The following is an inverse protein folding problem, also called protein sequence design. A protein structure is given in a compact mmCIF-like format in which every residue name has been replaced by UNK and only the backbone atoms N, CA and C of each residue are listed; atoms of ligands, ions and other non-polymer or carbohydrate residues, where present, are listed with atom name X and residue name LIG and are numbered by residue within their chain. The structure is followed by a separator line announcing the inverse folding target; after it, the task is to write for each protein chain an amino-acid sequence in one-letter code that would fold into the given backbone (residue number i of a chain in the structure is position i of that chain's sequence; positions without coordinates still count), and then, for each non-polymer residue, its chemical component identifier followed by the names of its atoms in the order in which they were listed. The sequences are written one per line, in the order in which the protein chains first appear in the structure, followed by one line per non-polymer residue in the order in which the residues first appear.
data_IF_450096739128
#
_entry.id   IF_450096739128
#
_cell.length_a   1.000
_cell.length_b   1.000
_cell.length_c   1.000
_cell.angle_alpha   90.00
_cell.angle_beta   90.00
_cell.angle_gamma   90.00
#
_symmetry.space_group_name_H-M   'P 1'
#
loop_
_entity.id
_entity.type
_entity.pdbx_description
1 polymer ?
#
# COMPACT_ATOMS: atom_id res chain seq x y z
N UNK A 1 -13.39 -26.67 9.63
CA UNK A 1 -12.91 -24.99 9.88
C UNK A 1 -12.60 -24.50 8.67
N UNK A 2 -13.49 -23.68 7.87
CA UNK A 2 -12.76 -23.09 6.47
C UNK A 2 -11.99 -22.04 6.63
N UNK A 3 -10.69 -22.38 5.87
CA UNK A 3 -9.63 -21.38 5.67
C UNK A 3 -9.86 -20.12 5.92
N UNK A 4 -9.87 -19.24 6.99
CA UNK A 4 -9.97 -17.97 6.44
C UNK A 4 -9.85 -17.25 5.16
N UNK A 5 -10.36 -16.42 4.80
CA UNK A 5 -9.94 -15.49 3.84
C UNK A 5 -8.87 -14.57 4.24
N UNK A 6 -7.58 -14.46 2.72
CA UNK A 6 -6.33 -14.13 3.66
C UNK A 6 -6.64 -12.73 3.64
N UNK A 7 -6.38 -11.82 3.94
CA UNK A 7 -6.24 -10.41 4.51
C UNK A 7 -5.39 -10.15 2.92
N UNK A 8 -5.74 -8.65 2.58
CA UNK A 8 -4.66 -7.97 1.29
C UNK A 8 -3.30 -7.08 1.67
N UNK A 9 -2.62 -6.84 1.06
CA UNK A 9 -1.71 -5.72 1.23
C UNK A 9 -1.60 -4.92 0.61
N UNK A 10 -2.18 -3.52 1.05
CA UNK A 10 -2.42 -2.37 0.16
C UNK A 10 -1.17 -1.39 -0.26
N UNK A 11 -0.32 -1.32 -0.72
CA UNK A 11 0.67 -0.43 -0.96
C UNK A 11 -0.05 0.70 -1.55
N UNK A 12 0.24 1.94 -0.82
CA UNK A 12 -0.21 3.35 -1.63
C UNK A 12 1.13 3.87 -1.38
N UNK A 13 1.29 4.75 -2.66
CA UNK A 13 2.56 5.73 -3.20
C UNK A 13 2.08 6.29 -3.79
N UNK A 14 3.17 7.26 -4.43
CA UNK A 14 2.84 8.62 -5.04
C UNK A 14 4.10 9.50 -4.80
N UNK A 15 3.50 10.88 -5.73
CA UNK A 15 4.30 12.05 -5.10
C UNK A 15 4.06 12.44 -3.68
N UNK A 16 5.48 13.28 -3.13
CA UNK A 16 5.10 13.81 -2.07
C UNK A 16 4.33 15.14 -2.23
N UNK A 17 2.99 15.37 -2.25
CA UNK A 17 2.00 16.25 -2.07
C UNK A 17 0.85 15.78 -2.77
N UNK A 18 0.91 14.79 -3.28
CA UNK A 18 -0.34 13.97 -3.88
C UNK A 18 -1.73 13.80 -2.87
N UNK A 19 -1.06 13.95 -1.64
CA UNK A 19 -2.55 13.23 -0.21
C UNK A 19 -2.73 12.36 -0.23
N UNK A 20 -1.63 11.45 -0.39
CA UNK A 20 -1.46 9.93 0.18
C UNK A 20 -2.19 9.28 1.74
N UNK A 21 -1.04 10.36 2.80
CA UNK A 21 -1.80 10.24 4.16
C UNK A 21 -3.19 10.65 4.41
N UNK A 22 -3.66 11.65 3.91
CA UNK A 22 -5.14 12.03 3.94
C UNK A 22 -6.30 10.95 3.26
N UNK A 23 -5.50 10.33 2.08
CA UNK A 23 -6.68 9.40 1.47
C UNK A 23 -6.64 8.33 2.78
N UNK A 24 -5.28 7.65 2.89
CA UNK A 24 -4.83 6.76 3.97
C UNK A 24 -5.40 6.73 5.17
N UNK A 25 -5.50 7.77 6.05
CA UNK A 25 -5.88 8.02 6.87
C UNK A 25 -7.97 7.91 7.00
N UNK A 26 -9.09 8.37 6.05
CA UNK A 26 -9.99 8.54 5.55
C UNK A 26 -10.28 6.85 5.44
N UNK A 27 -9.44 6.21 4.79
CA UNK A 27 -9.81 4.59 4.68
C UNK A 27 -9.52 3.57 5.40
N UNK A 28 -8.09 3.69 6.35
CA UNK A 28 -7.90 2.97 7.73
C UNK A 28 -9.25 2.87 8.82
N UNK A 29 -9.48 1.30 9.38
CA UNK A 29 -10.65 1.28 10.26
C UNK A 29 -9.80 1.05 11.52
N UNK A 30 -8.65 1.04 11.79
CA UNK A 30 -8.10 0.71 12.92
C UNK A 30 -6.55 1.90 12.72
N UNK A 31 -5.80 2.11 13.74
CA UNK A 31 -4.62 3.08 13.87
C UNK A 31 -3.58 1.67 14.10
N UNK A 32 -2.77 1.49 13.58
CA UNK A 32 -1.99 0.23 13.72
C UNK A 32 -0.38 0.47 13.35
N UNK A 33 0.25 1.24 13.88
CA UNK A 33 1.35 1.98 13.88
C UNK A 33 2.26 1.60 14.67
N UNK A 34 3.12 0.42 15.05
CA UNK A 34 4.17 -0.05 16.26
C UNK A 34 5.17 0.37 15.45
N UNK A 35 6.05 1.30 15.79
CA UNK A 35 7.47 1.24 15.95
C UNK A 35 8.37 0.83 16.68
N UNK A 36 9.15 -0.09 16.15
CA UNK A 36 10.13 -1.22 16.75
C UNK A 36 11.19 -0.17 16.79
N UNK A 37 11.59 0.06 17.90
CA UNK A 37 13.54 0.99 17.58
C UNK A 37 14.70 -0.45 17.76
N UNK A 38 15.01 -0.33 16.93
CA UNK A 38 16.25 -1.14 17.29
C UNK A 38 17.70 -1.07 17.11
N UNK A 39 18.61 -1.23 17.57
CA UNK A 39 19.82 -0.34 16.96
C UNK A 39 20.12 -0.38 15.75
N UNK A 40 21.56 0.11 14.90
CA UNK A 40 21.90 0.44 13.74
C UNK A 40 22.25 -1.41 13.38
N UNK A 41 23.09 -2.15 14.68
CA UNK A 41 23.80 -3.37 13.81
C UNK A 41 22.53 -4.80 13.73
N UNK A 42 21.91 -4.48 14.87
CA UNK A 42 20.24 -5.70 14.69
C UNK A 42 19.60 -5.11 13.61
N UNK A 43 19.52 -3.66 13.02
CA UNK A 43 18.39 -3.53 11.81
C UNK A 43 19.34 -3.89 10.14
N UNK A 44 21.23 -3.66 10.29
CA UNK A 44 21.89 -4.36 9.42
C UNK A 44 22.14 -5.81 9.49
N UNK A 45 21.48 -6.88 10.74
CA UNK A 45 21.54 -7.88 10.20
C UNK A 45 20.22 -8.51 9.86
N UNK A 46 18.86 -7.64 10.03
CA UNK A 46 17.59 -7.86 9.67
C UNK A 46 17.85 -7.61 8.14
N UNK A 47 18.67 -6.61 7.67
CA UNK A 47 18.47 -6.27 6.29
C UNK A 47 19.33 -7.53 5.53
N UNK A 48 20.65 -8.06 5.85
CA UNK A 48 21.00 -9.27 5.44
C UNK A 48 20.30 -11.02 5.73
N UNK A 49 19.15 -10.53 6.57
CA UNK A 49 18.36 -11.39 6.70
C UNK A 49 16.76 -11.38 5.76
N UNK A 50 16.99 -10.43 5.19
CA UNK A 50 15.73 -10.67 4.14
C UNK A 50 14.28 -10.23 4.84
N UNK A 51 14.81 -9.86 6.09
CA UNK A 51 13.36 -9.90 6.69
C UNK A 51 12.48 -8.50 6.90
N UNK A 52 12.72 -7.74 6.17
CA UNK A 52 11.65 -6.42 5.58
C UNK A 52 11.38 -6.91 4.19
N UNK A 53 9.76 -6.14 4.22
CA UNK A 53 9.54 -5.90 3.00
C UNK A 53 9.99 -4.52 2.35
N UNK A 54 10.24 -4.12 2.99
CA UNK A 54 11.19 -2.76 2.26
C UNK A 54 11.83 -1.78 3.65
N UNK A 55 12.77 -1.03 2.98
CA UNK A 55 13.84 -0.09 4.35
C UNK A 55 14.38 0.95 3.34
N UNK A 56 14.13 1.93 4.16
CA UNK A 56 15.05 3.22 3.70
C UNK A 56 16.16 3.08 5.11
N UNK A 57 17.40 4.33 4.22
CA UNK A 57 18.00 5.01 5.32
C UNK A 57 18.11 6.83 5.19
N UNK A 58 17.52 7.35 6.46
CA UNK A 58 17.13 8.55 5.75
C UNK A 58 17.80 9.40 6.91
N UNK A 59 18.95 10.51 6.61
CA UNK A 59 19.82 11.18 7.42
C UNK A 59 20.68 10.21 8.29
N UNK A 60 20.82 9.35 8.00
CA UNK A 60 21.45 7.95 9.03
C UNK A 60 20.37 7.05 9.85
N UNK A 61 19.23 7.36 9.58
CA UNK A 61 18.09 6.53 11.04
C UNK A 61 17.27 5.67 9.48
N UNK A 62 17.85 3.94 9.79
CA UNK A 62 16.99 3.44 9.12
C UNK A 62 15.46 3.37 9.72
N UNK A 63 14.72 3.10 8.57
CA UNK A 63 13.17 2.73 8.94
C UNK A 63 12.92 1.36 7.51
N UNK A 64 12.18 0.83 8.57
CA UNK A 64 11.32 -0.48 7.43
C UNK A 64 10.23 -1.07 7.78
N UNK A 65 10.16 -2.28 7.06
CA UNK A 65 8.31 -2.50 7.40
C UNK A 65 8.67 -3.85 7.47
N UNK A 66 8.80 -5.04 8.87
CA UNK A 66 8.86 -5.96 8.86
C UNK A 66 7.90 -6.85 8.33
N UNK A 67 8.65 -7.99 7.40
CA UNK A 67 7.60 -8.78 6.85
C UNK A 67 6.76 -10.00 7.11
N UNK A 68 7.55 -10.46 8.40
CA UNK A 68 6.96 -11.75 9.23
C UNK A 68 5.83 -10.58 9.42
N UNK A 69 5.76 -9.68 10.54
CA UNK A 69 4.74 -8.90 11.64
C UNK A 69 3.39 -8.96 10.25
N UNK A 70 3.44 -8.14 9.10
CA UNK A 70 2.59 -7.87 7.62
C UNK A 70 2.32 -9.46 7.74
N UNK A 71 3.10 -10.55 7.53
CA UNK A 71 2.34 -11.93 6.44
C UNK A 71 1.66 -11.94 7.46
N UNK A 72 1.76 -12.35 9.11
CA UNK A 72 1.32 -13.02 10.09
C UNK A 72 -0.16 -11.83 10.11
N UNK A 73 -0.33 -10.96 9.55
CA UNK A 73 -1.29 -10.02 9.69
C UNK A 73 -2.41 -10.93 8.59
N UNK A 74 -2.03 -10.70 7.34
CA UNK A 74 -2.77 -10.90 5.96
C UNK A 74 -3.36 -12.40 6.41
N UNK A 75 -2.67 -13.36 7.04
CA UNK A 75 -2.58 -14.99 6.91
C UNK A 75 -3.51 -14.74 8.19
N UNK A 76 -4.47 -13.99 8.95
CA UNK A 76 -4.73 -13.74 10.07
C UNK A 76 -6.30 -13.39 10.01
N UNK A 77 -6.37 -12.79 8.09
CA UNK A 77 -7.35 -12.35 7.60
C UNK A 77 -7.56 -10.98 7.64
N UNK A 78 -6.39 -10.18 8.12
CA UNK A 78 -6.64 -8.63 8.19
C UNK A 78 -5.69 -8.13 7.05
N UNK A 79 -6.23 -7.28 6.14
CA UNK A 79 -5.88 -6.27 5.49
C UNK A 79 -4.49 -5.40 5.73
N UNK A 80 -3.79 -4.66 5.46
CA UNK A 80 -2.60 -3.91 5.83
C UNK A 80 -2.14 -3.20 4.99
N UNK A 81 -2.58 -1.59 5.64
CA UNK A 81 -2.06 -0.64 4.64
C UNK A 81 -0.41 0.01 4.61
N UNK A 82 -0.07 -0.03 3.54
CA UNK A 82 1.16 0.71 3.66
C UNK A 82 1.43 1.52 2.88
N UNK A 83 1.35 3.25 3.50
CA UNK A 83 1.93 4.59 2.84
C UNK A 83 3.42 4.43 2.34
N UNK A 84 4.22 4.75 1.89
CA UNK A 84 5.36 4.60 1.49
C UNK A 84 5.57 5.58 0.15
N UNK A 85 6.63 5.58 0.23
CA UNK A 85 7.88 5.91 -0.86
C UNK A 85 7.60 5.02 -2.25
N UNK A 86 7.61 5.72 -3.11
CA UNK A 86 7.90 4.70 -4.99
C UNK A 86 9.39 3.80 -4.70
N UNK A 87 10.10 4.38 -3.93
CA UNK A 87 11.32 3.15 -3.63
C UNK A 87 11.23 2.00 -2.80
N UNK A 88 10.29 2.34 -1.81
CA UNK A 88 9.70 1.39 -1.07
C UNK A 88 8.67 0.16 -1.73
N UNK A 89 7.86 1.18 -2.42
CA UNK A 89 6.97 0.14 -3.39
C UNK A 89 7.42 -0.43 -4.23
N UNK A 90 8.37 -0.35 -4.74
CA UNK A 90 8.91 -1.20 -5.38
C UNK A 90 9.76 -2.01 -4.70
N UNK A 91 10.81 -2.00 -3.84
CA UNK A 91 11.11 -3.19 -2.94
C UNK A 91 9.87 -3.99 -2.48
N UNK A 92 8.74 -3.46 -2.18
CA UNK A 92 7.56 -4.43 -2.15
C UNK A 92 7.31 -5.17 -2.85
N UNK A 93 7.00 -4.69 -3.89
CA UNK A 93 6.05 -5.39 -4.93
C UNK A 93 7.38 -6.63 -5.68
N UNK A 94 8.80 -6.45 -5.64
CA UNK A 94 9.85 -7.45 -5.87
C UNK A 94 9.84 -8.64 -4.38
N UNK A 95 9.56 -8.36 -3.53
CA UNK A 95 9.50 -9.24 -2.11
C UNK A 95 8.20 -9.76 -2.03
N UNK A 96 6.99 -9.43 -2.57
CA UNK A 96 5.89 -9.27 -2.16
C UNK A 96 4.70 -9.29 -3.36
N UNK A 97 4.86 -9.13 -4.57
CA UNK A 97 3.91 -9.52 -5.51
C UNK A 97 2.59 -9.54 -5.50
N UNK A 98 2.50 -10.14 -4.72
CA UNK A 98 0.75 -10.12 -4.75
C UNK A 98 0.12 -9.38 -3.80
N UNK A 99 0.76 -8.27 -3.84
CA UNK A 99 0.20 -7.15 -2.88
C UNK A 99 -0.84 -6.20 -4.14
N UNK A 100 -1.38 -5.35 -3.46
CA UNK A 100 -2.16 -4.14 -4.24
C UNK A 100 -1.28 -2.89 -4.30
N UNK A 101 -0.54 -2.29 -5.58
CA UNK A 101 0.12 -0.89 -5.64
C UNK A 101 -1.07 -0.33 -6.34
N UNK A 102 -0.88 1.16 -5.63
CA UNK A 102 -2.23 2.15 -5.72
C UNK A 102 -1.23 3.53 -5.82
N UNK A 103 -1.07 3.91 -7.34
CA UNK A 103 -0.41 5.02 -7.46
C UNK A 103 -1.46 6.56 -7.45
N UNK A 104 -1.13 7.59 -6.07
CA UNK A 104 -1.81 8.49 -6.11
C UNK A 104 -1.26 9.77 -6.91
N UNK A 105 -1.82 10.35 -7.15
CA UNK A 105 -1.31 11.42 -8.16
C UNK A 105 -2.21 12.97 -8.14
N UNK A 106 -1.76 14.08 -8.06
CA UNK A 106 -2.31 15.39 -7.97
C UNK A 106 -3.03 15.41 -9.42
N UNK A 107 -4.13 16.47 -9.52
CA UNK A 107 -4.95 16.54 -11.11
C UNK A 107 -3.88 17.27 -11.86
N UNK A 108 -2.40 18.00 -11.29
CA UNK A 108 -1.75 18.75 -11.76
C UNK A 108 -0.37 18.87 -11.43
N UNK A 109 0.50 19.46 -12.27
CA UNK A 109 1.81 19.92 -11.37
C UNK A 109 1.29 20.91 -10.88
N UNK A 110 0.00 22.20 -11.42
CA UNK A 110 -0.03 22.94 -10.75
C UNK A 110 -0.34 23.24 -9.54
N UNK A 111 -1.77 21.86 -9.65
CA UNK A 111 -2.41 21.89 -7.65
C UNK A 111 -1.10 21.24 -7.15
N UNK A 112 -0.35 20.63 -7.25
CA UNK A 112 0.56 19.94 -6.87
C UNK A 112 2.00 20.68 -6.22
N UNK A 113 2.36 21.90 -6.42
CA UNK A 113 3.08 22.89 -6.41
C UNK A 113 2.38 23.77 -5.58
N UNK A 114 0.71 24.03 -5.81
CA UNK A 114 0.33 24.99 -4.74
C UNK A 114 0.41 24.07 -3.79
N UNK A 115 -0.59 22.55 -3.35
CA UNK A 115 -0.29 22.36 -2.41
C UNK A 115 1.27 22.48 -1.60
N UNK A 116 2.57 21.76 -2.02
CA UNK A 116 3.91 21.83 -1.67
C UNK A 116 3.96 23.09 -0.99
N UNK A 117 3.34 24.64 -1.51
CA UNK A 117 3.56 25.86 -0.85
C UNK A 117 3.03 25.85 -0.11
N UNK A 118 1.31 25.70 0.30
CA UNK A 118 0.73 25.46 1.44
C UNK A 118 0.72 24.74 2.85
N UNK A 119 1.89 23.90 2.76
CA UNK A 119 2.32 23.14 3.49
C UNK A 119 3.20 24.33 4.59
N UNK A 120 3.73 25.34 4.10
CA UNK A 120 4.88 26.13 4.59
C UNK A 120 5.68 25.54 5.74
N UNK A 121 5.93 24.28 5.55
CA UNK A 121 6.93 23.69 6.10
C UNK A 121 8.54 23.49 4.86
N UNK A 122 8.56 23.44 4.16
CA UNK A 122 9.40 23.32 3.38
C UNK A 122 9.85 24.96 2.58
N UNK A 123 11.22 24.77 2.65
CA UNK A 123 11.73 26.03 1.74
C UNK A 123 11.59 25.95 -0.01
N UNK A 124 11.45 27.24 -0.78
CA UNK A 124 11.29 27.51 -1.99
C UNK A 124 12.40 26.31 -2.55
N UNK A 125 13.66 26.12 -2.25
CA UNK A 125 14.92 25.17 -3.15
C UNK A 125 13.96 24.19 -3.02
N UNK A 126 13.39 23.61 -1.73
CA UNK A 126 13.04 22.12 -1.46
C UNK A 126 11.83 22.24 -2.11
N UNK A 127 10.94 23.01 -2.58
CA UNK A 127 9.41 22.74 -3.18
C UNK A 127 10.07 22.21 -4.75
N UNK A 128 11.05 23.26 -5.46
CA UNK A 128 11.86 23.30 -6.60
C UNK A 128 12.38 21.92 -6.89
N UNK A 129 13.12 21.25 -5.73
CA UNK A 129 13.86 20.20 -5.54
C UNK A 129 12.57 18.84 -6.08
N UNK A 130 11.54 19.05 -5.31
CA UNK A 130 10.83 17.90 -5.45
C UNK A 130 9.92 18.12 -6.79
N UNK A 131 9.38 19.29 -7.20
CA UNK A 131 9.31 19.24 -8.66
C UNK A 131 9.71 18.76 -9.63
N UNK A 132 11.42 19.01 -9.59
CA UNK A 132 12.18 18.37 -10.67
C UNK A 132 12.15 16.97 -10.43
N UNK A 133 11.91 16.68 -9.54
CA UNK A 133 11.92 14.79 -9.56
C UNK A 133 10.59 14.53 -9.73
N UNK A 134 9.50 14.69 -9.74
CA UNK A 134 8.36 14.36 -10.34
C UNK A 134 8.23 14.04 -11.52
N UNK A 135 8.69 14.44 -12.81
CA UNK A 135 8.65 13.97 -13.83
C UNK A 135 9.34 12.44 -13.65
N UNK A 136 10.70 11.66 -13.00
CA UNK A 136 11.05 10.79 -12.49
C UNK A 136 9.91 10.22 -12.09
N UNK A 137 9.15 10.60 -10.98
CA UNK A 137 8.42 9.88 -10.10
C UNK A 137 6.91 9.30 -11.03
N UNK A 138 6.73 10.40 -11.50
CA UNK A 138 5.52 9.96 -12.56
C UNK A 138 6.06 8.54 -13.70
N UNK A 139 7.02 8.85 -14.26
CA UNK A 139 7.29 7.53 -15.03
C UNK A 139 7.06 6.35 -14.80
N UNK A 140 7.21 6.24 -13.29
CA UNK A 140 7.58 4.81 -12.53
C UNK A 140 5.52 4.19 -12.33
N UNK A 141 4.88 4.93 -12.73
CA UNK A 141 2.99 4.70 -12.40
C UNK A 141 2.88 3.41 -12.99
N UNK A 142 3.95 3.21 -14.16
CA UNK A 142 3.38 2.25 -14.90
C UNK A 142 3.32 0.61 -14.26
N UNK A 143 4.18 0.72 -13.32
CA UNK A 143 4.62 -0.21 -12.50
C UNK A 143 3.49 -0.33 -11.48
N UNK A 144 2.34 0.07 -11.05
CA UNK A 144 1.86 0.27 -10.43
C UNK A 144 0.08 -0.71 -10.82
N UNK A 145 -0.46 -1.74 -9.97
CA UNK A 145 -1.97 -1.97 -10.70
C UNK A 145 -2.98 -0.89 -10.56
N UNK A 146 -3.26 0.25 -9.98
CA UNK A 146 -4.22 1.16 -10.11
C UNK A 146 -3.59 2.81 -9.70
N UNK A 147 -4.15 3.99 -10.51
CA UNK A 147 -3.95 5.05 -10.70
C UNK A 147 -5.20 5.79 -9.69
N UNK A 148 -4.61 6.50 -9.11
CA UNK A 148 -5.93 7.80 -8.35
C UNK A 148 -5.74 8.91 -8.46
N UNK A 149 -6.21 9.55 -9.03
CA UNK A 149 -6.39 11.18 -9.27
C UNK A 149 -6.79 11.71 -7.75
N UNK A 150 -6.03 12.55 -7.18
CA UNK A 150 -6.77 12.87 -6.27
C UNK A 150 -7.07 14.74 -6.58
N UNK A 151 -8.09 14.82 -7.25
CA UNK A 151 -8.96 16.23 -7.09
C UNK A 151 -9.83 16.38 -6.02
N UNK A 152 -10.58 15.77 -5.91
CA UNK A 152 -11.68 16.13 -4.73
C UNK A 152 -11.12 14.78 -3.78
N UNK A 153 -10.95 15.33 -2.58
CA UNK A 153 -10.73 14.00 -1.78
C UNK A 153 -11.41 12.94 -1.59
N UNK A 154 -12.92 13.45 -1.29
CA UNK A 154 -13.83 12.58 -1.48
C UNK A 154 -13.99 11.16 -2.36
N UNK A 155 -13.54 11.85 -3.53
CA UNK A 155 -13.70 10.95 -5.15
C UNK A 155 -12.81 10.12 -4.80
N UNK A 156 -11.54 10.42 -4.26
CA UNK A 156 -10.44 9.76 -4.73
C UNK A 156 -10.04 8.36 -3.56
N UNK A 157 -10.84 8.79 -2.22
CA UNK A 157 -11.06 7.90 -1.44
C UNK A 157 -12.51 7.05 -1.46
N UNK A 158 -13.35 7.36 -2.63
CA UNK A 158 -14.45 6.49 -2.32
C UNK A 158 -13.39 5.28 -4.07
N UNK A 159 -13.06 5.91 -4.88
CA UNK A 159 -12.13 5.45 -5.77
C UNK A 159 -11.33 3.68 -5.20
N UNK A 160 -10.48 4.56 -4.03
CA UNK A 160 -9.49 3.95 -2.94
C UNK A 160 -10.25 2.94 -2.97
N UNK A 161 -11.09 2.90 -2.12
CA UNK A 161 -12.47 1.57 -1.36
C UNK A 161 -12.87 0.91 -2.60
N UNK A 162 -13.32 1.68 -3.86
CA UNK A 162 -14.06 0.68 -4.96
C UNK A 162 -12.61 -0.24 -5.21
N UNK A 163 -11.53 0.04 -5.36
CA UNK A 163 -10.41 -0.96 -5.51
C UNK A 163 -10.13 -1.78 -4.28
N UNK A 164 -10.39 -1.69 -3.44
CA UNK A 164 -9.95 -2.52 -2.27
C UNK A 164 -11.49 -3.62 -2.22
N UNK A 165 -12.40 -3.24 -2.48
CA UNK A 165 -13.37 -4.19 -2.74
C UNK A 165 -13.61 -5.10 -4.07
N UNK A 166 -13.17 -4.35 -5.18
CA UNK A 166 -12.56 -5.04 -6.34
C UNK A 166 -11.78 -5.58 -5.96
N UNK A 167 -10.20 -5.78 -5.37
CA UNK A 167 -9.50 -6.56 -4.76
C UNK A 167 -9.65 -7.99 -4.47
N UNK A 168 -11.40 -7.79 -3.02
CA UNK A 168 -11.42 -8.70 -2.13
C UNK A 168 -12.10 -9.56 -3.19
N UNK A 169 -12.73 -9.06 -4.61
CA UNK A 169 -13.53 -10.10 -5.23
C UNK A 169 -13.19 -10.84 -6.20
N UNK A 170 -11.65 -10.56 -6.25
CA UNK A 170 -10.80 -11.02 -7.32
C UNK A 170 -10.87 -13.12 -6.98
N UNK A 171 -11.10 -13.25 -7.62
CA UNK A 171 -11.13 -15.14 -8.44
C UNK A 171 -10.15 -15.54 -7.73
N UNK A 172 -8.64 -14.90 -8.10
CA UNK A 172 -7.92 -15.50 -7.09
C UNK A 172 -7.72 -15.39 -5.88
N UNK A 173 -8.04 -14.96 -5.39
CA UNK A 173 -8.50 -14.80 -3.65
C UNK A 173 -9.08 -15.58 -3.39
N UNK A 174 -10.39 -15.76 -4.02
CA UNK A 174 -11.60 -16.93 -3.54
C UNK A 174 -11.69 -18.09 -4.14
N UNK A 175 -10.29 -18.52 -4.67
CA UNK A 175 -10.41 -20.06 -4.74
C UNK A 175 -11.13 -20.81 -4.19
N UNK A 176 -10.66 -20.71 -2.87
CA UNK A 176 -10.74 -21.89 -1.61
C UNK A 176 -12.33 -22.07 -1.41
N UNK A 177 -13.29 -20.72 -1.46
CA UNK A 177 -14.13 -20.60 -1.16
C UNK A 177 -15.09 -21.30 -2.34
N UNK A 178 -14.83 -21.14 -3.86
CA UNK A 178 -15.67 -21.90 -4.65
C UNK A 178 -15.22 -23.38 -4.77
N UNK A 179 -14.35 -23.55 -4.40
CA UNK A 179 -13.95 -25.09 -3.92
C UNK A 179 -14.99 -25.98 -2.86
N UNK A 180 -15.08 -24.60 -2.51
CA UNK A 180 -15.61 -25.42 -0.73
C UNK A 180 -17.73 -25.76 -1.40
N UNK A 181 -17.89 -24.67 -1.71
CA UNK A 181 -19.14 -24.42 -3.04
C UNK A 181 -19.29 -25.68 -3.42
N UNK A 182 -18.22 -25.61 -4.39
CA UNK A 182 -18.45 -27.24 -5.67
C UNK A 182 -18.37 -28.39 -4.88
N UNK A 183 -17.62 -28.70 -3.83
CA UNK A 183 -17.89 -30.01 -2.91
C UNK A 183 -19.03 -30.22 -2.38
N UNK A 184 -20.36 -29.22 -1.85
CA UNK A 184 -20.84 -29.08 -1.45
C UNK A 184 -21.98 -29.59 -2.04
N UNK A 185 -21.77 -29.21 -3.56
CA UNK A 185 -22.72 -29.08 -4.61
C UNK A 185 -22.58 -31.42 -5.04
N UNK A 186 -20.96 -30.96 -5.22
CA UNK A 186 -21.01 -32.70 -5.43
C UNK A 186 -21.46 -33.76 -4.35
N UNK A 187 -21.31 -33.12 -3.45
CA UNK A 187 -21.67 -34.45 -2.54
C UNK A 187 -23.46 -34.41 -2.01
N UNK A 188 -23.94 -33.74 -2.72
CA UNK A 188 -25.31 -33.30 -2.67
C UNK A 188 -26.20 -33.07 -1.18
N UNK A 189 -24.99 -32.36 -0.39
CA UNK A 189 -25.60 -31.60 0.50
C UNK A 189 -26.62 -30.54 0.65
N UNK A 190 -26.90 -29.95 -0.19
CA UNK A 190 -27.61 -29.36 -0.70
C UNK A 190 -28.80 -29.87 -1.12
N UNK A 191 -29.77 -29.92 -0.74
CA UNK A 191 -31.32 -30.87 -1.17
C UNK A 191 -31.65 -29.58 -2.33
N UNK A 192 -31.73 -30.19 -3.58
CA UNK A 192 -32.20 -29.45 -4.68
C UNK A 192 -33.91 -29.37 -4.57
N UNK A 193 -34.69 -28.08 -4.26
CA UNK A 193 -35.92 -28.14 -4.23
C UNK A 193 -36.42 -27.76 -5.28
#
# INVERSE_FOLDING_TARGET
MGKKDEGILLVVSGPSGAGKGTICNEIREEEGVSYFFRSKEEFERLIKEEAFLEYACVYGNYYGTPKKSVLDLIERGKSVLLEIDIQGAMQVKERYPKGVFIYIVPPSLRTLSARLHGRGTDSEDTIQKRLAQITGELSMAHKYDYIVVNDVLKDAVHKTCAIIEAERCKLSRNQNQIETIFQQYINKEVPLK
#
